data_IF_915169456772
#
_entry.id   IF_915169456772
#
_cell.length_a   1.000
_cell.length_b   1.000
_cell.length_c   1.000
_cell.angle_alpha   90.00
_cell.angle_beta   90.00
_cell.angle_gamma   90.00
#
_symmetry.space_group_name_H-M   'P 1'
#
loop_
_entity.id
_entity.type
_entity.pdbx_description
1 polymer ?
#
# COMPACT_ATOMS: atom_id res chain seq x y z
N UNK A 1 12.02 -65.69 26.68
CA UNK A 1 11.03 -65.33 26.23
C UNK A 1 9.68 -64.32 25.97
N UNK A 2 9.63 -64.08 27.36
CA UNK A 2 8.04 -63.61 27.78
C UNK A 2 8.49 -62.01 28.78
N UNK A 3 9.10 -62.20 29.35
CA UNK A 3 9.32 -61.16 30.53
C UNK A 3 10.55 -60.11 30.06
N UNK A 4 11.20 -60.42 29.72
CA UNK A 4 12.75 -59.37 29.30
C UNK A 4 12.02 -58.28 28.33
N UNK A 5 11.23 -58.21 27.82
CA UNK A 5 10.49 -57.90 26.50
C UNK A 5 9.47 -56.75 27.16
N UNK A 6 9.20 -56.74 28.07
CA UNK A 6 7.91 -55.48 28.78
C UNK A 6 9.49 -54.32 29.98
N UNK A 7 10.38 -54.89 30.09
CA UNK A 7 10.73 -53.57 31.32
C UNK A 7 11.60 -52.74 29.97
N UNK A 8 11.83 -52.94 29.14
CA UNK A 8 11.95 -51.87 27.79
C UNK A 8 11.37 -50.90 27.58
N UNK A 9 9.69 -50.93 28.24
CA UNK A 9 8.98 -50.58 27.17
C UNK A 9 8.58 -49.32 28.07
N UNK A 10 8.82 -49.18 29.10
CA UNK A 10 8.38 -48.11 30.13
C UNK A 10 9.86 -47.12 30.45
N UNK A 11 10.58 -46.91 29.94
CA UNK A 11 11.42 -45.62 29.85
C UNK A 11 11.34 -45.06 28.76
N UNK A 12 10.35 -44.54 27.90
CA UNK A 12 10.17 -43.37 27.40
C UNK A 12 9.04 -42.63 27.25
N UNK A 13 8.83 -42.47 28.79
CA UNK A 13 7.90 -41.55 29.36
C UNK A 13 8.78 -40.13 30.33
N UNK A 14 9.13 -38.93 29.75
CA UNK A 14 9.40 -38.03 30.71
C UNK A 14 10.26 -37.00 29.73
N UNK A 15 9.91 -36.17 28.63
CA UNK A 15 10.31 -34.95 28.66
C UNK A 15 10.04 -34.33 26.88
N UNK A 16 8.51 -34.46 27.00
CA UNK A 16 7.78 -33.42 26.40
C UNK A 16 7.92 -32.30 27.05
N UNK A 17 8.85 -31.56 26.93
CA UNK A 17 8.46 -29.92 27.67
C UNK A 17 7.45 -29.27 26.72
N UNK A 18 6.00 -29.62 26.70
CA UNK A 18 5.33 -28.95 26.14
C UNK A 18 5.35 -27.21 26.00
N UNK A 19 6.26 -27.56 24.50
CA UNK A 19 6.57 -26.06 24.25
C UNK A 19 6.15 -24.64 24.49
N UNK A 20 6.37 -23.86 24.71
CA UNK A 20 5.15 -22.32 25.46
C UNK A 20 4.26 -22.29 24.67
N UNK A 21 5.04 -22.41 23.07
CA UNK A 21 4.34 -21.97 21.75
C UNK A 21 3.30 -23.08 22.00
N UNK A 22 2.80 -24.35 22.83
CA UNK A 22 1.83 -24.96 22.05
C UNK A 22 1.09 -25.05 23.36
N UNK A 23 1.49 -24.81 24.11
CA UNK A 23 0.58 -24.51 25.20
C UNK A 23 -0.32 -22.84 25.27
N UNK A 24 0.50 -22.10 24.33
CA UNK A 24 -0.13 -20.44 24.00
C UNK A 24 -0.98 -21.13 22.95
N UNK A 25 -0.94 -21.76 21.82
CA UNK A 25 -1.62 -22.01 20.47
C UNK A 25 -3.00 -22.64 21.32
N UNK A 26 -2.92 -23.81 21.84
CA UNK A 26 -3.89 -24.33 22.87
C UNK A 26 -5.09 -23.32 23.79
N UNK A 27 -4.40 -22.58 24.13
CA UNK A 27 -5.52 -21.26 24.72
C UNK A 27 -6.08 -20.29 24.28
N UNK A 28 -6.14 -20.31 22.37
CA UNK A 28 -6.43 -19.77 21.52
C UNK A 28 -7.44 -20.15 20.65
N UNK A 29 -8.93 -19.36 20.54
CA UNK A 29 -10.03 -19.66 19.86
C UNK A 29 -9.94 -20.72 18.61
N UNK A 30 -10.49 -21.26 18.38
CA UNK A 30 -10.23 -22.40 17.01
C UNK A 30 -10.62 -21.43 15.68
N UNK A 31 -10.76 -20.39 15.75
CA UNK A 31 -11.52 -19.40 14.68
C UNK A 31 -10.25 -18.78 14.20
N UNK A 32 -9.22 -19.19 14.34
CA UNK A 32 -7.72 -18.84 13.92
C UNK A 32 -6.82 -20.27 13.50
N UNK A 33 -6.37 -20.14 12.95
CA UNK A 33 -5.51 -21.51 11.96
C UNK A 33 -4.47 -21.38 12.87
N UNK A 34 -4.47 -22.51 13.55
CA UNK A 34 -2.97 -22.93 14.28
C UNK A 34 -1.46 -22.22 13.95
N UNK A 35 -1.20 -22.46 12.81
CA UNK A 35 -0.41 -22.10 11.70
C UNK A 35 -0.20 -20.58 11.81
N UNK A 36 -1.38 -19.82 11.38
CA UNK A 36 -0.90 -18.39 11.33
C UNK A 36 -0.76 -17.62 12.58
N UNK A 37 -1.52 -18.46 13.41
CA UNK A 37 -0.99 -18.02 15.16
C UNK A 37 0.07 -18.20 15.59
N UNK A 38 0.57 -19.18 15.36
CA UNK A 38 2.20 -19.81 15.63
C UNK A 38 3.40 -18.73 14.68
N UNK A 39 2.95 -18.39 13.92
CA UNK A 39 3.88 -17.42 12.87
C UNK A 39 3.77 -16.18 13.30
N UNK A 40 2.13 -15.98 13.48
CA UNK A 40 2.68 -14.27 14.75
C UNK A 40 3.39 -14.32 15.87
N UNK A 41 3.10 -15.07 16.50
CA UNK A 41 3.75 -15.48 17.48
C UNK A 41 5.54 -15.24 17.50
N UNK A 42 5.76 -16.26 16.76
CA UNK A 42 7.57 -16.32 16.01
C UNK A 42 7.83 -14.48 15.90
N UNK A 43 7.08 -14.35 14.64
CA UNK A 43 7.60 -12.51 14.73
C UNK A 43 7.57 -11.49 15.85
N UNK A 44 6.28 -11.61 16.69
CA UNK A 44 6.24 -11.31 17.79
C UNK A 44 7.66 -11.33 18.37
N UNK A 45 7.89 -12.80 19.01
CA UNK A 45 9.49 -13.06 19.38
C UNK A 45 10.30 -12.51 18.88
N UNK A 46 10.26 -13.01 17.49
CA UNK A 46 11.73 -12.39 16.76
C UNK A 46 11.93 -10.58 17.48
N UNK A 47 11.01 -10.03 17.07
CA UNK A 47 10.71 -8.62 17.14
C UNK A 47 10.75 -8.05 18.40
N UNK A 48 10.73 -8.71 19.87
CA UNK A 48 10.68 -8.10 21.06
C UNK A 48 12.28 -8.81 21.27
N UNK A 49 13.12 -9.72 20.57
CA UNK A 49 14.66 -9.75 21.08
C UNK A 49 15.32 -8.95 19.96
N UNK A 50 14.50 -8.32 19.30
CA UNK A 50 15.25 -7.22 18.34
C UNK A 50 15.44 -6.21 19.31
N UNK A 51 14.43 -5.94 20.47
CA UNK A 51 15.09 -4.60 21.43
C UNK A 51 14.23 -3.77 20.70
N UNK A 52 12.91 -3.87 19.94
CA UNK A 52 12.03 -3.13 19.19
C UNK A 52 10.71 -2.67 20.08
N UNK A 53 10.62 -3.44 21.16
CA UNK A 53 9.54 -3.35 22.14
C UNK A 53 9.77 -3.23 23.43
N UNK A 54 9.77 -2.28 24.07
CA UNK A 54 9.69 -2.13 25.24
C UNK A 54 8.86 -3.00 26.30
N UNK A 55 8.96 -3.62 26.96
CA UNK A 55 7.93 -4.50 27.50
C UNK A 55 7.09 -4.26 28.81
N UNK A 56 5.84 -3.56 28.53
CA UNK A 56 5.04 -3.42 29.41
C UNK A 56 4.33 -4.56 30.37
N UNK A 57 3.89 -4.89 31.77
CA UNK A 57 2.90 -5.79 32.25
C UNK A 57 1.80 -5.53 31.48
N UNK A 58 1.25 -4.84 30.48
CA UNK A 58 -0.33 -5.12 29.71
C UNK A 58 0.60 -5.23 28.16
N UNK A 59 0.33 -6.71 27.76
CA UNK A 59 0.99 -7.20 26.61
C UNK A 59 0.07 -6.14 25.30
N UNK A 60 -0.97 -5.44 25.81
CA UNK A 60 -2.02 -4.79 24.77
C UNK A 60 -1.44 -3.57 24.42
N UNK A 61 -0.60 -2.98 25.71
CA UNK A 61 0.02 -1.55 25.43
C UNK A 61 1.48 -1.94 24.56
N UNK A 62 1.97 -3.21 24.96
CA UNK A 62 3.07 -3.42 23.89
C UNK A 62 3.00 -3.69 22.12
N UNK A 63 1.88 -4.36 22.24
CA UNK A 63 1.23 -4.05 21.00
C UNK A 63 1.13 -3.04 20.45
N UNK A 64 0.04 -2.31 20.92
CA UNK A 64 -0.29 -0.81 20.06
C UNK A 64 1.16 -0.37 19.99
N UNK A 65 1.93 0.24 21.02
CA UNK A 65 3.22 0.76 21.36
C UNK A 65 3.43 -0.04 19.51
N UNK A 66 4.33 -0.92 19.36
CA UNK A 66 4.88 -1.93 18.12
C UNK A 66 4.13 -1.17 17.02
N UNK A 67 2.41 -1.59 17.11
CA UNK A 67 1.88 -0.86 15.90
C UNK A 67 1.95 0.71 15.38
N UNK A 68 2.04 1.32 16.28
CA UNK A 68 2.51 3.06 16.15
C UNK A 68 3.76 3.09 15.65
N UNK A 69 4.66 2.10 15.95
CA UNK A 69 6.14 2.31 15.81
C UNK A 69 6.05 2.32 14.11
N UNK A 70 5.65 0.58 13.51
CA UNK A 70 5.41 0.60 12.24
C UNK A 70 4.09 1.76 11.65
N UNK A 71 3.54 1.80 11.95
CA UNK A 71 2.56 3.53 11.38
C UNK A 71 3.56 4.42 10.90
N UNK A 72 4.23 4.75 12.25
CA UNK A 72 5.24 6.21 11.70
C UNK A 72 6.13 6.14 10.83
N UNK A 73 7.24 4.47 10.77
CA UNK A 73 7.80 4.40 10.13
C UNK A 73 7.00 3.96 8.32
N UNK A 74 6.19 3.58 8.24
CA UNK A 74 5.04 3.65 6.88
C UNK A 74 4.84 4.72 6.67
N UNK A 75 4.24 6.07 7.70
CA UNK A 75 3.96 7.06 7.76
C UNK A 75 5.06 8.08 6.86
N UNK A 76 6.25 7.84 7.34
CA UNK A 76 7.78 8.20 7.01
C UNK A 76 7.99 7.63 5.79
N UNK A 77 7.74 6.43 5.22
CA UNK A 77 8.08 6.17 3.65
C UNK A 77 7.49 7.18 2.76
N UNK A 78 5.61 7.25 3.23
CA UNK A 78 4.65 7.55 2.27
C UNK A 78 4.79 8.58 2.11
N UNK A 79 5.07 9.29 3.44
CA UNK A 79 5.18 11.08 2.93
C UNK A 79 6.42 10.93 2.26
N UNK A 80 7.85 10.17 2.58
CA UNK A 80 8.70 10.70 1.19
C UNK A 80 8.28 10.75 0.01
N UNK A 81 7.68 9.45 -0.07
CA UNK A 81 7.02 9.41 -1.36
C UNK A 81 6.36 10.36 -1.80
N UNK A 82 5.02 10.44 -0.93
CA UNK A 82 4.55 11.96 -1.17
C UNK A 82 4.52 13.47 -1.98
N UNK A 83 5.76 13.61 -0.95
CA UNK A 83 6.69 14.87 -0.82
C UNK A 83 7.62 15.01 -2.25
N UNK A 84 7.81 13.91 -2.93
CA UNK A 84 8.41 13.87 -4.05
C UNK A 84 7.98 15.02 -5.37
N UNK A 85 8.43 16.06 -5.46
CA UNK A 85 8.18 16.66 -6.62
C UNK A 85 7.91 16.10 -7.54
N UNK A 86 8.50 15.35 -8.40
CA UNK A 86 7.61 14.72 -9.69
C UNK A 86 6.53 14.57 -9.17
N UNK A 87 5.72 13.64 -8.24
CA UNK A 87 4.64 12.99 -7.87
C UNK A 87 3.95 13.76 -7.31
N UNK A 88 3.93 15.44 -7.06
CA UNK A 88 3.20 16.28 -6.14
C UNK A 88 3.17 17.37 -7.68
N UNK A 89 4.00 17.65 -8.56
CA UNK A 89 3.45 18.04 -9.78
C UNK A 89 2.31 17.55 -10.49
N UNK A 90 2.22 15.76 -10.63
CA UNK A 90 1.42 15.10 -11.37
C UNK A 90 0.03 15.27 -10.64
N UNK A 91 0.18 15.39 -9.28
CA UNK A 91 -0.62 15.05 -8.29
C UNK A 91 -1.83 15.99 -8.59
N UNK A 92 -0.78 17.31 -8.51
CA UNK A 92 -1.28 18.80 -8.37
C UNK A 92 -2.28 18.91 -9.89
N UNK A 93 -2.40 18.68 -10.87
CA UNK A 93 -2.38 18.44 -12.05
C UNK A 93 -3.17 17.51 -11.84
N UNK A 94 -3.14 16.67 -11.68
CA UNK A 94 -4.97 15.70 -11.82
C UNK A 94 -5.95 16.33 -10.52
N UNK A 95 -5.34 16.91 -9.68
CA UNK A 95 -6.25 16.79 -8.53
C UNK A 95 -7.19 18.37 -9.38
N UNK A 96 -6.77 19.17 -9.82
CA UNK A 96 -7.59 20.40 -10.54
C UNK A 96 -7.99 20.01 -11.54
N UNK A 97 -7.83 19.13 -12.14
CA UNK A 97 -8.70 18.50 -13.27
C UNK A 97 -9.90 17.26 -12.30
N UNK A 98 -9.64 17.09 -11.31
CA UNK A 98 -10.48 16.37 -10.74
C UNK A 98 -11.45 17.22 -9.74
N UNK A 99 -10.82 18.88 -9.48
CA UNK A 99 -11.59 19.44 -9.35
C UNK A 99 -12.84 19.95 -10.26
N UNK A 100 -11.75 20.43 -11.33
CA UNK A 100 -13.39 21.00 -12.79
C UNK A 100 -14.16 20.46 -12.80
N UNK A 101 -13.85 18.67 -13.15
CA UNK A 101 -15.19 17.66 -13.47
C UNK A 101 -15.64 18.22 -12.20
N UNK A 102 -15.75 17.42 -10.88
CA UNK A 102 -16.75 17.73 -9.77
C UNK A 102 -17.47 18.57 -9.76
N UNK A 103 -17.14 19.73 -10.24
CA UNK A 103 -17.50 20.69 -10.26
C UNK A 103 -18.06 21.37 -10.92
N UNK A 104 -18.28 21.01 -12.05
CA UNK A 104 -18.58 21.12 -13.48
C UNK A 104 -19.77 20.27 -13.53
N UNK A 105 -21.18 20.43 -13.52
CA UNK A 105 -22.29 19.88 -14.02
C UNK A 105 -22.25 19.70 -15.46
N UNK A 106 -21.44 18.40 -16.33
CA UNK A 106 -21.77 17.53 -17.50
C UNK A 106 -22.90 16.89 -18.14
N UNK A 107 -23.40 17.99 -18.87
CA UNK A 107 -25.04 17.38 -19.46
C UNK A 107 -24.69 17.84 -20.95
N UNK A 108 -25.96 17.13 -21.56
CA UNK A 108 -25.28 17.15 -23.14
C UNK A 108 -25.12 18.31 -24.00
N UNK A 109 -25.42 19.86 -23.16
CA UNK A 109 -25.17 20.98 -23.34
C UNK A 109 -23.15 21.49 -22.48
N UNK A 110 -22.72 20.44 -22.08
CA UNK A 110 -21.43 20.91 -21.35
C UNK A 110 -20.50 19.70 -21.27
N UNK A 111 -19.65 19.64 -22.61
CA UNK A 111 -18.34 18.83 -22.55
C UNK A 111 -17.32 19.00 -21.97
N UNK A 112 -16.21 18.81 -21.69
CA UNK A 112 -15.12 18.92 -21.26
C UNK A 112 -14.37 17.93 -21.93
N UNK A 113 -13.52 18.70 -22.89
CA UNK A 113 -12.39 17.76 -23.42
C UNK A 113 -10.92 18.47 -22.93
N UNK A 114 -9.82 17.13 -22.79
CA UNK A 114 -8.56 17.35 -22.39
C UNK A 114 -7.66 16.70 -23.17
N UNK A 115 -6.85 18.17 -23.87
CA UNK A 115 -5.25 17.44 -24.30
C UNK A 115 -4.21 17.28 -23.03
N UNK A 116 -3.77 16.27 -23.06
CA UNK A 116 -2.59 16.14 -22.19
C UNK A 116 -1.02 16.38 -23.10
N UNK A 117 -0.80 17.48 -23.00
CA UNK A 117 0.48 17.94 -23.79
C UNK A 117 1.64 18.90 -22.61
N UNK A 118 2.62 18.66 -22.68
CA UNK A 118 3.82 19.41 -21.99
C UNK A 118 3.69 20.58 -22.57
N UNK A 119 4.01 22.06 -21.64
CA UNK A 119 4.66 23.06 -22.25
C UNK A 119 5.68 23.03 -23.53
N UNK A 120 6.63 22.23 -23.52
CA UNK A 120 7.63 22.34 -24.30
C UNK A 120 7.38 21.69 -25.74
N UNK A 121 6.23 20.41 -25.64
CA UNK A 121 5.92 20.37 -26.90
C UNK A 121 4.74 20.96 -27.47
N UNK A 122 3.71 21.67 -27.06
CA UNK A 122 3.50 22.88 -27.26
C UNK A 122 4.30 24.13 -28.03
N UNK A 123 5.42 24.80 -27.24
CA UNK A 123 6.42 25.49 -27.93
C UNK A 123 6.53 24.52 -29.15
N UNK A 124 7.22 23.52 -28.92
CA UNK A 124 8.01 22.84 -30.32
C UNK A 124 6.57 23.02 -31.45
N UNK A 125 5.88 22.55 -30.95
CA UNK A 125 4.68 22.38 -32.28
C UNK A 125 4.33 24.07 -32.90
N UNK A 126 4.18 24.77 -32.24
CA UNK A 126 3.89 26.22 -32.71
C UNK A 126 5.60 26.74 -33.40
N UNK A 127 6.74 26.85 -32.96
CA UNK A 127 7.72 27.08 -33.37
C UNK A 127 8.07 26.33 -35.20
N UNK A 128 7.23 25.23 -35.01
CA UNK A 128 7.60 23.95 -36.33
C UNK A 128 6.89 24.74 -37.41
N UNK A 129 5.74 25.32 -37.12
CA UNK A 129 4.66 25.58 -37.57
C UNK A 129 5.03 26.52 -38.65
N UNK A 130 4.38 26.85 -39.85
CA UNK A 130 5.61 28.03 -40.78
C UNK A 130 4.46 28.97 -40.48
N UNK A 131 3.12 28.99 -40.14
CA UNK A 131 2.14 29.71 -39.95
C UNK A 131 1.35 29.27 -38.27
N UNK A 132 0.78 29.89 -37.41
CA UNK A 132 0.32 29.23 -36.49
C UNK A 132 -1.54 28.81 -36.93
N UNK A 133 -1.78 29.08 -37.62
CA UNK A 133 -3.12 28.19 -38.08
C UNK A 133 -2.45 26.95 -39.09
N UNK A 134 -1.57 26.68 -39.20
CA UNK A 134 -0.95 25.34 -39.61
C UNK A 134 -0.56 23.94 -38.31
N UNK A 135 -0.48 25.08 -36.81
CA UNK A 135 0.01 23.77 -35.79
C UNK A 135 -1.06 22.77 -35.91
N UNK A 136 -0.72 22.41 -35.48
CA UNK A 136 -1.39 20.65 -34.18
C UNK A 136 -2.48 20.96 -33.64
N UNK A 137 -1.90 22.23 -33.02
CA UNK A 137 -2.69 22.49 -31.98
C UNK A 137 -3.91 23.32 -32.62
N UNK A 138 -3.66 23.81 -33.33
CA UNK A 138 -4.88 24.84 -34.30
C UNK A 138 -5.61 23.93 -35.06
N UNK A 139 -5.11 22.84 -35.45
CA UNK A 139 -6.42 21.87 -36.19
C UNK A 139 -6.89 20.99 -35.41
N UNK A 140 -6.99 20.98 -33.93
CA UNK A 140 -7.59 20.03 -32.96
C UNK A 140 -8.09 21.17 -32.46
N UNK A 141 -8.12 22.16 -31.95
CA UNK A 141 -9.06 23.45 -31.30
C UNK A 141 -10.04 24.13 -31.99
N UNK A 142 -9.76 24.56 -33.49
CA UNK A 142 -10.49 25.05 -34.70
C UNK A 142 -11.03 24.42 -35.92
N UNK A 143 -10.07 23.77 -36.28
CA UNK A 143 -10.63 23.25 -37.86
C UNK A 143 -10.94 21.89 -36.96
N UNK A 144 -10.84 20.58 -36.14
CA UNK A 144 -11.44 19.64 -36.03
C UNK A 144 -13.27 20.25 -35.24
N UNK A 145 -13.52 21.43 -34.33
CA UNK A 145 -14.63 21.80 -34.07
C UNK A 145 -14.90 22.77 -34.40
N UNK A 146 -15.22 23.81 -34.69
CA UNK A 146 -15.35 25.14 -35.63
C UNK A 146 -15.02 25.18 -36.98
N UNK A 147 -14.33 24.37 -37.59
CA UNK A 147 -13.93 24.25 -38.95
C UNK A 147 -14.98 23.39 -39.69
N UNK A 148 -15.32 22.51 -38.60
CA UNK A 148 -16.14 21.24 -39.59
C UNK A 148 -17.45 21.53 -39.70
N UNK A 149 -18.57 21.48 -40.89
CA UNK A 149 -19.69 21.82 -40.98
C UNK A 149 -20.39 21.00 -39.88
N UNK A 150 -20.84 21.24 -38.88
CA UNK A 150 -21.67 20.06 -37.82
C UNK A 150 -22.20 19.11 -37.86
#
# INVERSE_FOLDING_TARGET
MSAERQAEQSAAAGEESFSLLDQITSAMPRAVQKDEASDMIRNLIDEAMRGTVVWDKSVTKTIRSAIAGIDKSMSEQLAAIMHHEQFQKLEGSWRGLHHLVMNSETSKQLKLRMLNISKRELFKDLDKAVEFDQSQLFKKLYEDEFGMPG
#
